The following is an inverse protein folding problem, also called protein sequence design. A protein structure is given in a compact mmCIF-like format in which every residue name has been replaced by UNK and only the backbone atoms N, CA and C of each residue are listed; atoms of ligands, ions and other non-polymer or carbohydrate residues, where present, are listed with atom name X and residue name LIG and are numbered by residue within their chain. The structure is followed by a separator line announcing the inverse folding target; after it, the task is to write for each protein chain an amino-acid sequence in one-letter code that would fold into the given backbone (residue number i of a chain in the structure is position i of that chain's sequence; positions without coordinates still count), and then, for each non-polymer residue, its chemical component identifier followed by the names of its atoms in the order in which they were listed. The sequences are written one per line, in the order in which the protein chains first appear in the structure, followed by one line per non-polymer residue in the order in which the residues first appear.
data_IF_543671384350
#
_entry.id   IF_543671384350
#
_cell.length_a   1.000
_cell.length_b   1.000
_cell.length_c   1.000
_cell.angle_alpha   90.00
_cell.angle_beta   90.00
_cell.angle_gamma   90.00
#
_symmetry.space_group_name_H-M   'P 1'
#
loop_
_entity.id
_entity.type
_entity.pdbx_description
1 polymer ?
#
# COMPACT_ATOMS: atom_id res chain seq x y z
N UNK A 1 -3.27 44.69 39.80
CA UNK A 1 -3.40 43.50 38.34
C UNK A 1 -3.92 44.12 37.54
N UNK A 2 -3.17 43.85 36.57
CA UNK A 2 -2.73 45.03 35.21
C UNK A 2 -3.12 43.94 34.09
N UNK A 3 -4.82 44.32 33.50
CA UNK A 3 -5.31 43.69 32.37
C UNK A 3 -4.63 43.71 31.25
N UNK A 4 -3.63 42.19 30.93
CA UNK A 4 -3.11 42.39 29.32
C UNK A 4 -4.29 41.78 28.07
N UNK A 5 -5.61 41.63 28.63
CA UNK A 5 -6.58 40.67 27.67
C UNK A 5 -6.71 42.47 26.61
N UNK A 6 -5.50 42.55 25.67
CA UNK A 6 -5.94 43.36 24.39
C UNK A 6 -5.39 43.24 23.96
N UNK A 7 -5.23 42.34 22.99
CA UNK A 7 -4.48 41.93 21.53
C UNK A 7 -4.86 41.44 20.78
N UNK A 8 -6.43 41.33 19.80
CA UNK A 8 -6.75 40.44 19.15
C UNK A 8 -5.87 39.78 18.09
N UNK A 9 -6.05 38.67 17.62
CA UNK A 9 -5.99 37.61 16.56
C UNK A 9 -4.54 37.47 16.24
N UNK A 10 -3.41 38.53 16.92
CA UNK A 10 -2.23 38.41 16.62
C UNK A 10 -1.09 37.94 17.52
N UNK A 11 -0.42 36.86 17.78
CA UNK A 11 0.23 36.59 19.00
C UNK A 11 1.42 37.63 19.43
N UNK A 12 0.91 38.01 20.62
CA UNK A 12 2.31 39.44 21.31
C UNK A 12 3.62 38.80 21.41
N UNK A 13 4.69 39.48 20.97
CA UNK A 13 6.47 38.86 21.03
C UNK A 13 6.71 38.46 22.37
N UNK A 14 6.23 38.64 23.42
CA UNK A 14 6.30 38.14 24.74
C UNK A 14 5.47 36.51 24.82
N UNK A 15 4.61 36.27 24.13
CA UNK A 15 3.50 35.02 23.61
C UNK A 15 4.29 34.19 23.25
N UNK A 16 4.90 34.90 21.40
CA UNK A 16 5.66 34.26 20.65
C UNK A 16 7.19 33.35 21.90
N UNK A 17 7.74 34.22 22.38
CA UNK A 17 9.06 34.10 23.05
C UNK A 17 8.83 32.94 23.76
N UNK A 18 7.55 33.21 24.83
CA UNK A 18 7.47 32.29 25.56
C UNK A 18 6.54 30.49 25.03
N UNK A 19 5.69 31.01 24.08
CA UNK A 19 6.44 29.59 22.91
C UNK A 19 7.38 28.85 22.56
N UNK A 20 8.33 29.57 21.98
CA UNK A 20 9.20 29.16 21.39
C UNK A 20 10.12 28.29 22.55
N UNK A 21 9.60 29.00 24.17
CA UNK A 21 10.76 28.82 25.22
C UNK A 21 9.75 27.62 25.97
N UNK A 22 8.76 26.73 25.82
CA UNK A 22 8.05 26.21 26.28
C UNK A 22 7.89 25.05 25.07
N UNK A 23 7.94 25.00 24.22
CA UNK A 23 8.03 24.42 22.74
C UNK A 23 8.80 22.98 22.89
N UNK A 24 10.04 23.23 23.12
CA UNK A 24 10.85 22.19 23.76
C UNK A 24 10.73 20.89 24.57
N UNK A 25 9.75 21.71 25.77
CA UNK A 25 9.59 20.87 26.62
C UNK A 25 8.60 19.98 26.74
N UNK A 26 7.27 20.95 25.51
CA UNK A 26 6.18 20.23 25.20
C UNK A 26 5.93 19.26 24.32
N UNK A 27 7.31 19.43 23.49
CA UNK A 27 7.76 18.01 22.40
C UNK A 27 8.42 16.78 23.21
N UNK A 28 8.28 16.87 24.56
CA UNK A 28 8.54 15.56 25.05
C UNK A 28 7.17 14.78 25.27
N UNK A 29 6.93 13.56 24.53
CA UNK A 29 5.35 13.04 24.68
C UNK A 29 5.48 13.16 26.37
N UNK A 30 4.27 12.63 26.77
CA UNK A 30 3.93 12.02 28.30
C UNK A 30 4.27 10.72 28.21
N UNK A 31 5.55 10.11 28.22
CA UNK A 31 5.60 8.73 28.74
C UNK A 31 4.52 7.64 29.69
N UNK A 32 3.54 7.33 29.06
CA UNK A 32 2.61 6.40 29.32
C UNK A 32 3.49 5.01 29.36
N UNK A 33 3.39 4.65 30.66
CA UNK A 33 4.11 3.32 30.68
C UNK A 33 3.67 2.32 30.05
N UNK A 34 4.25 2.09 28.67
CA UNK A 34 4.04 0.86 27.56
C UNK A 34 3.46 -0.35 28.49
N UNK A 35 2.53 -0.85 28.11
CA UNK A 35 1.78 -2.39 28.40
C UNK A 35 2.38 -3.00 27.95
N UNK A 36 2.61 -4.32 28.24
CA UNK A 36 3.59 -5.50 27.16
C UNK A 36 2.83 -5.79 25.94
N UNK A 37 3.43 -5.59 24.99
CA UNK A 37 2.49 -5.72 23.77
C UNK A 37 2.21 -7.38 23.51
N UNK A 38 3.02 -8.32 23.99
CA UNK A 38 2.27 -9.73 24.20
C UNK A 38 0.62 -10.05 24.64
N UNK A 39 0.47 -8.90 25.81
CA UNK A 39 -0.47 -8.62 26.32
C UNK A 39 -1.85 -8.37 25.76
N UNK A 40 -1.45 -6.83 25.45
CA UNK A 40 -2.07 -6.14 24.18
C UNK A 40 -2.36 -6.98 22.95
N UNK A 41 -2.14 -7.59 22.43
CA UNK A 41 -2.39 -8.39 21.44
C UNK A 41 -3.82 -9.58 21.69
N UNK A 42 -3.49 -10.11 22.84
CA UNK A 42 -4.42 -11.21 23.27
C UNK A 42 -5.51 -10.42 23.97
N UNK A 43 -5.64 -8.99 23.97
CA UNK A 43 -6.74 -8.99 24.29
C UNK A 43 -7.88 -7.97 23.35
N UNK A 44 -7.62 -8.05 22.46
CA UNK A 44 -8.18 -8.00 20.93
C UNK A 44 -9.47 -8.73 20.63
N UNK A 45 -10.59 -8.17 20.58
CA UNK A 45 -11.93 -9.39 20.18
C UNK A 45 -11.65 -9.83 19.42
N UNK A 46 -12.05 -10.83 18.51
CA UNK A 46 -12.37 -11.62 16.98
C UNK A 46 -12.45 -10.57 15.92
N UNK A 47 -13.56 -9.92 16.45
CA UNK A 47 -13.76 -8.46 15.59
C UNK A 47 -12.98 -7.62 14.98
N UNK A 48 -11.88 -7.47 15.53
CA UNK A 48 -10.78 -6.72 15.59
C UNK A 48 -9.42 -7.03 14.84
N UNK A 49 -9.42 -8.58 14.78
CA UNK A 49 -8.90 -9.45 13.95
C UNK A 49 -8.87 -9.68 12.86
N UNK A 50 -10.38 -9.75 12.76
CA UNK A 50 -10.90 -10.02 11.02
C UNK A 50 -10.59 -8.79 10.81
N UNK A 51 -11.35 -7.32 11.36
CA UNK A 51 -11.20 -6.24 10.33
C UNK A 51 -9.62 -5.72 9.87
N UNK A 52 -8.44 -6.12 10.92
CA UNK A 52 -6.80 -6.38 10.93
C UNK A 52 -6.88 -7.23 9.49
N UNK A 53 -7.46 -8.55 10.08
CA UNK A 53 -6.93 -9.27 8.35
C UNK A 53 -7.37 -9.25 7.17
N UNK A 54 -8.62 -8.62 7.06
CA UNK A 54 -8.89 -8.16 5.69
C UNK A 54 -8.49 -7.28 5.35
N UNK A 55 -7.67 -5.86 5.86
CA UNK A 55 -7.35 -5.31 5.74
C UNK A 55 -5.63 -5.53 5.07
N UNK A 56 -4.93 -5.89 6.34
CA UNK A 56 -3.56 -7.01 5.91
C UNK A 56 -3.63 -7.64 4.53
N UNK A 57 -4.53 -8.56 4.09
CA UNK A 57 -4.55 -9.52 3.01
C UNK A 57 -5.32 -8.61 2.03
N UNK A 58 -5.82 -7.31 1.96
CA UNK A 58 -5.60 -6.56 0.77
C UNK A 58 -4.38 -5.80 -0.04
N UNK A 59 -3.56 -5.31 1.69
CA UNK A 59 -2.51 -4.80 1.13
C UNK A 59 -1.63 -6.11 0.44
N UNK A 60 -1.49 -6.77 0.99
CA UNK A 60 -0.32 -8.10 0.86
C UNK A 60 -0.80 -8.69 -0.79
N UNK A 61 -2.22 -8.32 -1.28
CA UNK A 61 -2.36 -8.81 -2.21
C UNK A 61 -2.28 -7.52 -3.63
N UNK A 62 -2.64 -6.64 -2.98
CA UNK A 62 -1.98 -5.30 -3.82
C UNK A 62 -0.26 -5.49 -4.48
N UNK A 63 0.45 -5.64 -3.29
CA UNK A 63 1.69 -6.29 -2.98
C UNK A 63 2.26 -7.04 -4.20
N UNK A 64 1.48 -8.47 -3.55
CA UNK A 64 1.47 -9.18 -4.57
C UNK A 64 1.78 -9.05 -6.50
N UNK A 65 0.30 -8.54 -6.50
CA UNK A 65 0.48 -8.06 -7.83
C UNK A 65 0.92 -7.48 -8.28
N UNK A 66 0.92 -5.81 -7.99
CA UNK A 66 2.02 -5.43 -8.58
C UNK A 66 3.78 -5.61 -8.79
N UNK A 67 4.31 -6.86 -7.81
CA UNK A 67 5.50 -7.03 -8.07
C UNK A 67 5.25 -8.25 -8.92
N UNK A 68 4.18 -9.24 -9.21
CA UNK A 68 4.24 -10.05 -10.19
C UNK A 68 4.66 -9.24 -11.78
N UNK A 69 4.04 -8.48 -12.28
CA UNK A 69 4.29 -7.72 -13.03
C UNK A 69 6.16 -7.31 -13.22
N UNK A 70 6.82 -6.57 -12.09
CA UNK A 70 7.79 -6.55 -12.23
C UNK A 70 8.55 -7.62 -12.42
N UNK A 71 8.54 -8.63 -12.05
CA UNK A 71 9.02 -10.40 -12.34
C UNK A 71 9.10 -10.43 -13.36
N UNK A 72 7.81 -10.49 -14.06
CA UNK A 72 7.39 -11.10 -15.44
C UNK A 72 7.48 -10.13 -16.84
N UNK A 73 8.77 -8.75 -16.65
CA UNK A 73 8.93 -8.29 -17.46
C UNK A 73 9.33 -8.77 -18.71
N UNK A 74 10.71 -9.54 -18.43
CA UNK A 74 11.28 -10.24 -19.68
C UNK A 74 10.17 -11.13 -20.43
N UNK A 75 9.63 -11.69 -19.62
CA UNK A 75 8.25 -12.82 -20.40
C UNK A 75 7.17 -12.04 -21.24
N UNK A 76 6.68 -10.85 -20.56
CA UNK A 76 6.05 -10.15 -21.39
C UNK A 76 6.85 -9.38 -22.33
N UNK A 77 7.81 -9.05 -22.34
CA UNK A 77 8.70 -8.60 -23.47
C UNK A 77 8.76 -9.17 -24.82
N UNK A 78 9.08 -10.30 -24.43
CA UNK A 78 9.19 -11.24 -25.22
C UNK A 78 8.00 -11.85 -26.16
N UNK A 79 6.29 -12.13 -25.35
CA UNK A 79 5.20 -12.16 -26.05
C UNK A 79 5.12 -10.84 -26.88
N UNK A 80 5.30 -9.73 -26.19
CA UNK A 80 4.96 -8.60 -27.09
C UNK A 80 6.11 -8.28 -28.22
N UNK A 81 6.98 -9.08 -28.81
CA UNK A 81 8.33 -8.66 -29.35
C UNK A 81 8.69 -7.46 -29.02
N UNK A 82 9.12 -6.67 -27.65
CA UNK A 82 9.23 -5.96 -27.65
C UNK A 82 10.47 -5.34 -26.55
N UNK A 83 11.41 -4.43 -26.10
CA UNK A 83 12.27 -3.93 -25.11
C UNK A 83 11.99 -4.23 -24.15
N UNK A 84 12.75 -4.57 -22.79
CA UNK A 84 12.16 -4.93 -21.36
C UNK A 84 12.19 -3.16 -20.96
N UNK A 85 13.12 -2.42 -21.65
CA UNK A 85 12.78 -0.61 -21.23
C UNK A 85 11.13 -0.33 -21.51
N UNK A 86 10.21 -0.76 -22.28
CA UNK A 86 8.67 -0.57 -22.71
C UNK A 86 8.13 -0.70 -22.12
N UNK A 87 8.13 -2.06 -21.21
CA UNK A 87 7.37 -2.87 -20.71
C UNK A 87 7.25 -2.22 -19.24
N UNK A 88 8.83 -2.40 -18.75
CA UNK A 88 9.08 -1.76 -17.70
C UNK A 88 8.30 0.03 -17.44
N UNK A 89 8.19 0.93 -18.63
CA UNK A 89 7.28 2.25 -18.69
C UNK A 89 5.88 1.82 -18.24
N UNK A 90 5.40 0.71 -18.19
CA UNK A 90 4.03 0.45 -17.84
C UNK A 90 4.28 0.80 -16.23
N UNK A 91 5.08 -0.04 -15.37
CA UNK A 91 5.31 -0.26 -13.68
C UNK A 91 6.02 1.93 -13.83
N UNK A 92 6.34 2.02 -14.31
CA UNK A 92 6.36 3.52 -13.76
C UNK A 92 5.24 4.39 -13.91
N UNK A 93 4.57 4.72 -15.54
CA UNK A 93 2.99 5.54 -15.36
C UNK A 93 2.21 4.34 -14.08
N UNK A 94 2.47 3.74 -13.94
CA UNK A 94 1.65 2.77 -12.59
C UNK A 94 1.83 3.79 -11.43
N UNK A 95 3.28 3.73 -11.03
CA UNK A 95 3.29 4.43 -9.56
C UNK A 95 3.46 6.12 -9.72
N UNK A 96 3.24 6.46 -10.88
CA UNK A 96 2.99 8.34 -10.99
C UNK A 96 1.44 8.57 -10.82
N UNK A 97 0.74 7.61 -11.77
CA UNK A 97 -0.92 7.54 -11.75
C UNK A 97 -1.39 7.18 -9.96
N UNK A 98 -0.58 6.16 -9.25
CA UNK A 98 -0.73 5.62 -8.10
C UNK A 98 -0.70 7.21 -7.04
N UNK A 99 -0.18 8.43 -7.02
CA UNK A 99 -0.43 9.44 -6.35
C UNK A 99 -1.82 9.91 -6.80
N UNK A 100 -2.39 10.13 -7.94
CA UNK A 100 -3.06 10.90 -8.77
C UNK A 100 -4.87 9.66 -7.91
N UNK A 101 -4.25 8.45 -7.98
CA UNK A 101 -5.00 8.15 -7.33
C UNK A 101 -5.80 7.71 -5.95
N UNK A 102 -4.46 7.64 -5.38
CA UNK A 102 -4.86 8.42 -4.01
C UNK A 102 -5.91 9.85 -3.48
N UNK A 103 -5.67 10.34 -4.28
CA UNK A 103 -6.11 11.90 -3.36
C UNK A 103 -7.92 11.77 -4.17
N UNK A 104 -7.72 10.90 -5.33
CA UNK A 104 -9.28 10.90 -5.68
C UNK A 104 -9.91 9.74 -4.84
N UNK A 105 -9.19 8.57 -4.50
CA UNK A 105 -10.26 7.48 -3.89
C UNK A 105 -10.15 8.06 -2.56
N UNK A 106 -9.13 8.57 -1.54
CA UNK A 106 -8.47 9.13 -0.30
C UNK A 106 -9.98 10.18 0.09
N UNK A 107 -10.49 11.04 -1.35
CA UNK A 107 -11.23 12.04 -0.65
C UNK A 107 -12.43 11.36 -1.31
N UNK A 108 -12.70 10.49 -1.70
CA UNK A 108 -14.03 9.56 -2.27
C UNK A 108 -13.95 8.75 -0.77
N UNK A 109 -13.15 8.05 -0.27
CA UNK A 109 -13.17 7.38 1.39
C UNK A 109 -13.16 7.75 1.92
N UNK A 110 -13.14 9.33 2.25
CA UNK A 110 -13.80 10.21 3.50
C UNK A 110 -15.49 10.95 3.41
N UNK A 111 -15.92 11.04 1.99
CA UNK A 111 -17.01 11.36 1.98
C UNK A 111 -18.12 10.16 1.67
N UNK A 112 -18.00 8.93 1.27
CA UNK A 112 -18.81 7.70 0.63
C UNK A 112 -18.88 6.66 1.99
N UNK A 113 -18.20 6.86 2.83
CA UNK A 113 -17.57 5.90 3.62
C UNK A 113 -16.06 4.80 3.00
N UNK A 114 -15.61 4.14 4.41
CA UNK A 114 -14.65 3.11 4.13
C UNK A 114 -14.85 1.91 3.55
N UNK A 115 -15.48 1.22 3.81
CA UNK A 115 -16.24 0.25 3.38
C UNK A 115 -16.72 -0.07 2.06
N UNK A 116 -17.18 0.83 1.30
CA UNK A 116 -17.67 1.03 -0.19
C UNK A 116 -16.43 1.40 -0.82
N UNK A 117 -15.87 2.33 -0.55
CA UNK A 117 -14.86 2.62 -1.27
C UNK A 117 -13.95 1.77 -1.36
N UNK A 118 -13.72 0.41 -0.24
CA UNK A 118 -12.64 -0.47 -0.06
C UNK A 118 -13.13 -1.37 -1.32
N UNK A 119 -14.82 -1.65 -1.14
CA UNK A 119 -14.91 -2.74 -2.26
C UNK A 119 -15.24 -2.29 -3.65
N UNK A 120 -15.65 -1.24 -4.27
CA UNK A 120 -15.20 -0.49 -5.12
C UNK A 120 -14.04 -0.52 -5.90
N UNK A 121 -12.81 -0.75 -4.59
CA UNK A 121 -11.46 -0.29 -5.13
C UNK A 121 -11.08 -2.12 -5.75
N UNK A 122 -11.27 -2.36 -4.80
CA UNK A 122 -11.21 -4.23 -5.12
C UNK A 122 -11.94 -4.94 -6.55
N UNK A 123 -13.09 -4.54 -6.58
CA UNK A 123 -13.84 -4.83 -7.80
C UNK A 123 -12.55 -3.90 -9.30
N UNK A 124 -12.38 -2.92 -8.64
CA UNK A 124 -11.88 -2.08 -10.12
C UNK A 124 -10.30 -3.26 -10.04
N UNK A 125 -10.08 -3.49 -8.92
CA UNK A 125 -8.74 -3.96 -9.04
C UNK A 125 -8.84 -5.51 -10.39
N UNK A 126 -9.96 -5.80 -9.94
CA UNK A 126 -10.38 -7.52 -10.38
C UNK A 126 -10.44 -7.35 -12.22
N UNK A 127 -11.08 -5.66 -12.29
CA UNK A 127 -11.68 -5.74 -13.78
C UNK A 127 -10.37 -5.39 -14.35
N UNK A 128 -9.44 -4.34 -13.82
CA UNK A 128 -8.10 -4.34 -14.33
C UNK A 128 -7.39 -5.21 -14.86
N UNK A 129 -7.07 -6.45 -13.63
CA UNK A 129 -6.19 -7.40 -13.93
C UNK A 129 -6.86 -8.33 -14.82
N UNK A 130 -8.06 -8.88 -14.71
CA UNK A 130 -8.50 -9.22 -16.02
C UNK A 130 -8.57 -8.77 -17.38
N UNK A 131 -8.15 -7.54 -17.48
CA UNK A 131 -8.32 -6.68 -18.67
C UNK A 131 -7.15 -6.75 -19.06
N UNK A 132 -5.89 -6.82 -18.17
CA UNK A 132 -4.30 -6.98 -18.09
C UNK A 132 -4.17 -8.47 -19.05
N UNK A 133 -4.88 -9.00 -18.64
CA UNK A 133 -4.83 -10.76 -19.12
C UNK A 133 -5.26 -10.67 -20.57
N UNK A 134 -6.01 -9.87 -20.98
CA UNK A 134 -6.46 -10.13 -22.24
C UNK A 134 -6.08 -9.32 -23.64
N UNK A 135 -5.04 -7.99 -22.56
CA UNK A 135 -4.16 -7.32 -23.51
C UNK A 135 -3.44 -7.64 -24.79
N UNK A 136 -3.51 -7.36 -25.96
CA UNK A 136 -3.54 -8.22 -27.25
C UNK A 136 -2.01 -7.09 -27.82
N UNK A 137 -1.77 -6.41 -27.37
CA UNK A 137 -0.94 -5.31 -27.62
C UNK A 137 -0.22 -4.45 -26.46
N UNK A 138 0.86 -3.52 -26.45
CA UNK A 138 1.97 -3.47 -25.31
C UNK A 138 0.94 -1.92 -25.50
N UNK A 139 0.33 -1.17 -26.03
CA UNK A 139 0.08 0.33 -25.78
C UNK A 139 -1.62 -0.08 -24.71
N UNK A 140 -2.13 -1.25 -25.17
CA UNK A 140 -3.58 -1.31 -24.68
C UNK A 140 -2.66 -1.83 -23.36
N UNK A 141 -1.95 -2.82 -23.09
CA UNK A 141 -1.44 -3.36 -21.41
C UNK A 141 -1.34 -1.94 -20.61
N UNK A 142 -0.41 -0.88 -21.44
CA UNK A 142 0.19 0.08 -21.10
C UNK A 142 -1.07 1.12 -20.46
N UNK A 143 -2.01 1.18 -21.09
CA UNK A 143 -3.53 1.48 -21.28
C UNK A 143 -3.55 1.09 -20.13
N UNK A 144 -4.25 -0.34 -19.53
CA UNK A 144 -4.57 -0.73 -18.23
C UNK A 144 -3.53 -0.70 -17.10
N UNK A 145 -2.65 -0.70 -17.29
CA UNK A 145 -1.59 -0.44 -16.24
C UNK A 145 -1.74 1.05 -15.95
N UNK A 146 -2.09 2.34 -16.50
CA UNK A 146 -2.41 3.48 -15.86
C UNK A 146 -3.56 3.42 -15.55
N UNK A 147 -5.08 3.10 -15.79
CA UNK A 147 -6.08 2.84 -15.06
C UNK A 147 -5.82 1.94 -13.95
N UNK A 148 -5.10 0.53 -13.21
CA UNK A 148 -4.57 0.22 -12.67
C UNK A 148 -3.87 0.70 -11.72
N UNK A 149 -3.06 1.66 -12.29
CA UNK A 149 -2.24 2.48 -10.94
C UNK A 149 -3.38 3.39 -10.18
N UNK A 150 -4.27 3.86 -10.64
CA UNK A 150 -5.16 5.20 -9.97
C UNK A 150 -6.17 4.31 -9.22
N UNK A 151 -6.39 3.06 -9.66
CA UNK A 151 -7.47 2.22 -8.56
C UNK A 151 -6.27 1.56 -7.55
N UNK A 152 -4.95 1.44 -7.60
CA UNK A 152 -3.82 0.67 -6.61
C UNK A 152 -3.72 2.00 -5.70
N UNK A 153 -3.72 3.34 -5.93
CA UNK A 153 -3.54 4.59 -5.28
C UNK A 153 -4.94 4.87 -4.36
N UNK A 154 -6.00 4.34 -3.95
CA UNK A 154 -7.00 4.55 -3.79
C UNK A 154 -7.06 3.08 -2.40
N UNK A 155 -6.16 2.23 -2.43
CA UNK A 155 -6.53 0.98 -1.53
C UNK A 155 -5.86 1.04 -0.37
N UNK A 156 -5.00 1.34 -0.53
CA UNK A 156 -3.95 1.66 0.48
C UNK A 156 -4.36 2.39 1.99
N UNK A 157 -5.13 3.68 1.43
CA UNK A 157 -6.01 4.73 2.63
C UNK A 157 -7.26 3.86 3.24
N UNK A 158 -8.11 3.49 2.51
CA UNK A 158 -9.37 2.61 3.12
C UNK A 158 -8.45 1.32 3.91
N UNK A 159 -7.86 0.69 3.58
CA UNK A 159 -7.55 -0.58 4.08
C UNK A 159 -6.87 -0.56 5.14
N UNK A 160 -5.64 0.43 5.19
CA UNK A 160 -5.07 1.08 6.31
C UNK A 160 -5.96 1.60 7.56
N UNK A 161 -6.96 2.63 7.10
CA UNK A 161 -8.43 3.09 8.09
C UNK A 161 -9.03 1.56 8.82
N UNK A 162 -9.31 0.83 8.07
CA UNK A 162 -9.88 -0.12 8.10
C UNK A 162 -9.34 -1.40 9.31
N UNK A 163 -8.16 -1.36 8.64
CA UNK A 163 -6.94 -2.32 10.14
C UNK A 163 -7.28 -1.56 11.13
N UNK A 164 -6.97 -0.59 11.47
CA UNK A 164 -6.38 0.13 12.66
C UNK A 164 -7.13 1.00 13.31
N UNK A 165 -8.47 1.53 13.01
CA UNK A 165 -9.42 1.82 13.21
C UNK A 165 -10.11 1.11 14.34
N UNK A 166 -10.25 0.03 14.60
CA UNK A 166 -10.96 -0.70 15.31
C UNK A 166 -10.24 -1.38 16.56
N UNK A 167 -8.98 -0.40 16.71
CA UNK A 167 -7.32 -1.09 17.48
C UNK A 167 -7.15 -0.27 18.93
N UNK A 168 -7.32 -1.06 20.09
CA UNK A 168 -6.83 -0.08 21.25
C UNK A 168 -5.47 0.94 20.93
N UNK A 169 -5.67 1.94 21.42
CA UNK A 169 -4.70 2.94 21.03
C UNK A 169 -3.26 1.95 21.19
N UNK A 170 -3.18 1.58 22.39
CA UNK A 170 -1.66 0.97 23.05
C UNK A 170 -1.56 -0.50 22.19
N UNK A 171 -2.26 -1.16 21.18
CA UNK A 171 -2.01 -1.92 20.07
C UNK A 171 -1.68 -1.50 18.37
N UNK A 172 -2.62 0.00 18.32
CA UNK A 172 -2.31 0.24 16.91
C UNK A 172 -1.10 0.91 16.27
N UNK A 173 -0.07 0.77 17.13
CA UNK A 173 1.58 0.89 17.41
C UNK A 173 2.39 0.09 16.73
N UNK A 174 1.86 -1.32 17.22
CA UNK A 174 2.75 -2.50 16.74
C UNK A 174 2.04 -3.03 15.77
N UNK A 175 0.51 -3.03 15.53
CA UNK A 175 -0.07 -3.39 14.72
C UNK A 175 -0.19 -2.78 13.42
N UNK A 176 0.00 -1.31 13.44
CA UNK A 176 0.37 -0.66 12.27
C UNK A 176 1.56 -1.23 11.86
N UNK A 177 2.53 -1.28 12.35
CA UNK A 177 3.70 -2.22 11.81
C UNK A 177 3.80 -3.66 11.22
N UNK A 178 3.30 -4.20 12.05
CA UNK A 178 2.90 -5.57 11.42
C UNK A 178 1.69 -5.02 9.64
N UNK A 179 0.98 -4.40 9.74
CA UNK A 179 0.12 -4.18 8.59
C UNK A 179 1.29 -3.58 7.60
N UNK A 180 2.02 -2.97 7.50
CA UNK A 180 3.07 -3.00 6.68
C UNK A 180 3.84 -4.17 6.18
N UNK A 181 3.93 -4.67 7.22
CA UNK A 181 4.99 -5.98 6.47
C UNK A 181 3.94 -6.87 5.52
N UNK A 182 2.80 -6.37 5.55
CA UNK A 182 1.95 -7.05 4.45
C UNK A 182 2.83 -6.61 3.42
N UNK A 183 3.59 -5.65 2.66
CA UNK A 183 3.68 -5.22 1.41
C UNK A 183 5.02 -6.42 1.07
N UNK A 184 5.68 -6.49 2.33
CA UNK A 184 6.65 -7.55 2.15
C UNK A 184 6.19 -9.44 1.88
N UNK A 185 5.64 -9.65 2.42
CA UNK A 185 4.65 -10.40 2.50
C UNK A 185 4.22 -11.41 1.25
N UNK A 186 3.14 -9.82 0.46
CA UNK A 186 2.99 -9.83 -0.75
C UNK A 186 4.25 -10.20 -1.29
N UNK A 187 5.10 -9.45 -1.78
CA UNK A 187 6.43 -9.93 -2.32
C UNK A 187 6.82 -11.24 -2.27
N UNK A 188 6.98 -11.61 -1.15
CA UNK A 188 7.63 -12.98 -0.53
C UNK A 188 6.44 -14.16 -1.86
N UNK A 189 5.33 -13.94 -1.06
CA UNK A 189 3.84 -14.53 -1.88
C UNK A 189 4.36 -14.52 -3.58
N UNK A 190 3.90 -13.67 -4.32
CA UNK A 190 4.80 -13.12 -5.46
C UNK A 190 6.36 -13.77 -6.11
N UNK A 191 7.00 -13.83 -5.64
CA UNK A 191 8.60 -14.82 -5.77
C UNK A 191 8.23 -16.05 -5.58
N UNK A 192 7.45 -16.57 -4.80
CA UNK A 192 7.25 -17.94 -4.45
C UNK A 192 6.64 -18.60 -5.82
N UNK A 193 5.51 -17.58 -6.25
CA UNK A 193 4.58 -17.82 -7.28
C UNK A 193 4.95 -18.08 -8.59
N UNK A 194 6.13 -16.93 -8.89
CA UNK A 194 6.76 -16.48 -9.96
C UNK A 194 8.00 -18.16 -9.97
N UNK A 195 8.44 -18.04 -9.14
CA UNK A 195 9.39 -19.42 -9.27
C UNK A 195 8.72 -21.16 -9.76
N UNK A 196 7.52 -20.96 -8.87
CA UNK A 196 7.00 -22.06 -8.72
C UNK A 196 6.45 -22.41 -10.20
N UNK A 197 5.89 -21.35 -11.38
CA UNK A 197 5.83 -21.74 -12.36
C UNK A 197 6.47 -21.62 -13.42
N UNK A 198 7.87 -20.95 -13.58
CA UNK A 198 9.18 -21.34 -14.18
C UNK A 198 9.55 -22.48 -13.76
N UNK A 199 9.77 -23.05 -12.24
CA UNK A 199 9.97 -24.48 -12.49
C UNK A 199 8.85 -25.58 -12.80
N UNK A 200 7.52 -25.39 -13.43
CA UNK A 200 6.91 -26.18 -13.83
C UNK A 200 7.11 -26.32 -15.58
N UNK A 201 7.05 -25.22 -15.79
CA UNK A 201 7.93 -24.75 -17.21
C UNK A 201 9.17 -25.12 -17.90
N UNK A 202 10.32 -25.42 -17.08
CA UNK A 202 11.10 -25.69 -17.01
C UNK A 202 11.13 -27.48 -17.17
N UNK A 203 10.04 -28.51 -16.02
CA UNK A 203 9.73 -29.84 -16.13
C UNK A 203 9.16 -29.96 -17.19
N UNK A 204 8.65 -29.39 -17.88
CA UNK A 204 7.44 -29.38 -19.16
C UNK A 204 8.59 -29.47 -20.61
N UNK A 205 9.34 -28.75 -20.55
CA UNK A 205 10.45 -28.43 -21.63
C UNK A 205 11.93 -29.08 -20.93
N UNK A 206 12.10 -29.98 -21.51
CA UNK A 206 13.50 -30.86 -20.57
C UNK A 206 15.03 -30.45 -21.33
N UNK A 207 15.33 -29.21 -22.04
CA UNK A 207 15.95 -28.67 -23.10
C UNK A 207 16.21 -27.27 -22.40
N UNK A 208 15.74 -26.29 -21.81
CA UNK A 208 15.97 -24.94 -21.86
C UNK A 208 16.72 -24.65 -20.45
N UNK A 209 16.76 -25.75 -19.50
CA UNK A 209 18.15 -25.55 -18.31
C UNK A 209 19.52 -24.99 -18.45
N UNK A 210 20.15 -25.61 -19.73
CA UNK A 210 21.44 -25.14 -20.52
C UNK A 210 21.82 -23.76 -20.75
N UNK A 211 21.09 -23.09 -21.31
CA UNK A 211 21.24 -21.87 -22.11
C UNK A 211 21.26 -20.44 -21.18
N UNK A 212 20.82 -20.51 -19.78
CA UNK A 212 20.62 -19.32 -19.01
C UNK A 212 21.48 -19.17 -17.94
N UNK A 213 21.95 -20.26 -18.12
CA UNK A 213 23.18 -20.41 -16.35
C UNK A 213 24.80 -19.36 -17.22
N UNK A 214 24.54 -19.78 -18.73
CA UNK A 214 26.16 -19.05 -19.21
C UNK A 214 26.11 -17.18 -19.25
N UNK A 215 26.69 -17.25 -18.14
CA UNK A 215 27.23 -15.59 -17.83
C UNK A 215 26.56 -14.30 -17.46
#
# INVERSE_FOLDING_TARGET
MRNHMAAGWFYSPEQVRRYFATRLTSLRPPREKLRNPIHVLGDLDRHQWLMFSVGFLAWAWDAFDFFTVSLCVTEIAAEFNTTNSAVSWGITITLMLRSVGALVFGGLSDRYGRKWTMITNLFLFIVFELASGFARSLPQFLGVRALYGIAMGGLYGPAAATALEDLPYDARGLLSGLYQQGYAAGYLLAAIFYRAVRLCQTKQIPGLGADLTGT
#
